data_IF_178801297348
#
_entry.id   IF_178801297348
#
_cell.length_a   1.000
_cell.length_b   1.000
_cell.length_c   1.000
_cell.angle_alpha   90.00
_cell.angle_beta   90.00
_cell.angle_gamma   90.00
#
_symmetry.space_group_name_H-M   'P 1'
#
loop_
_entity.id
_entity.type
_entity.pdbx_description
1 polymer ?
#
# COMPACT_ATOMS: atom_id res chain seq x y z
N UNK A 1 -13.22 -18.84 16.19
CA UNK A 1 -13.00 -19.65 14.80
C UNK A 1 -13.66 -18.33 13.80
N UNK A 2 -15.19 -18.27 13.93
CA UNK A 2 -15.57 -17.35 12.85
C UNK A 2 -15.01 -15.78 12.62
N UNK A 3 -14.81 -15.22 13.77
CA UNK A 3 -14.45 -13.87 14.31
C UNK A 3 -12.66 -13.70 13.57
N UNK A 4 -12.16 -14.67 13.48
CA UNK A 4 -10.65 -14.46 13.05
C UNK A 4 -10.57 -14.76 11.46
N UNK A 5 -11.24 -15.83 11.29
CA UNK A 5 -11.25 -15.66 9.47
C UNK A 5 -11.88 -14.15 8.90
N UNK A 6 -12.98 -13.71 9.26
CA UNK A 6 -13.35 -12.36 9.20
C UNK A 6 -12.31 -11.13 9.32
N UNK A 7 -11.91 -11.28 10.13
CA UNK A 7 -10.26 -10.57 10.48
C UNK A 7 -9.07 -10.30 9.34
N UNK A 8 -8.84 -12.21 9.27
CA UNK A 8 -8.03 -12.70 8.07
C UNK A 8 -8.54 -12.13 6.91
N UNK A 9 -9.85 -12.35 6.39
CA UNK A 9 -9.85 -11.53 5.26
C UNK A 9 -9.94 -9.84 5.28
N UNK A 10 -10.52 -9.24 6.35
CA UNK A 10 -10.08 -7.85 6.40
C UNK A 10 -8.77 -7.17 6.42
N UNK A 11 -7.65 -7.76 6.65
CA UNK A 11 -6.40 -7.61 6.18
C UNK A 11 -5.80 -7.60 5.13
N UNK A 12 -6.86 -8.50 4.01
CA UNK A 12 -6.34 -8.80 2.31
C UNK A 12 -7.11 -7.56 2.12
N UNK A 13 -8.36 -7.49 2.54
CA UNK A 13 -9.23 -6.45 1.85
C UNK A 13 -8.81 -4.86 1.77
N UNK A 14 -8.58 -4.31 3.04
CA UNK A 14 -8.20 -3.40 3.01
C UNK A 14 -6.81 -2.86 2.46
N UNK A 15 -5.94 -3.45 2.47
CA UNK A 15 -4.70 -2.84 1.63
C UNK A 15 -4.82 -2.96 0.23
N UNK A 16 -6.15 -3.78 -0.23
CA UNK A 16 -6.13 -4.47 -1.59
C UNK A 16 -6.92 -2.78 -2.11
N UNK A 17 -8.16 -2.46 -0.84
CA UNK A 17 -9.20 -1.44 -1.33
C UNK A 17 -8.03 0.36 -1.16
N UNK A 18 -7.26 -0.22 -0.47
CA UNK A 18 -6.34 1.22 -0.37
C UNK A 18 -5.50 1.50 -1.74
N UNK A 19 -4.78 0.08 -2.48
CA UNK A 19 -4.35 -0.07 -3.85
C UNK A 19 -5.07 0.55 -4.61
N UNK A 20 -6.32 0.43 -4.94
CA UNK A 20 -7.27 1.29 -5.95
C UNK A 20 -7.66 2.07 -5.72
N UNK A 21 -7.54 2.75 -4.95
CA UNK A 21 -8.15 4.15 -4.52
C UNK A 21 -6.96 4.88 -5.24
N UNK A 22 -5.80 4.49 -4.35
CA UNK A 22 -4.01 5.33 -4.48
C UNK A 22 -4.02 5.29 -6.23
N UNK A 23 -4.58 4.11 -7.09
CA UNK A 23 -4.38 4.25 -8.86
C UNK A 23 -4.97 4.87 -9.25
N UNK A 24 -6.63 4.81 -8.94
CA UNK A 24 -7.85 5.67 -9.13
C UNK A 24 -7.09 7.09 -8.92
N UNK A 25 -6.48 7.99 -7.90
CA UNK A 25 -6.16 8.95 -7.23
C UNK A 25 -5.00 9.20 -8.03
N UNK A 26 -4.08 8.50 -8.47
CA UNK A 26 -3.12 8.36 -9.27
C UNK A 26 -3.87 9.19 -10.84
N UNK A 27 -4.34 8.41 -11.23
CA UNK A 27 -5.33 8.96 -12.51
C UNK A 27 -5.69 10.45 -12.49
N UNK A 28 -6.32 10.87 -11.49
CA UNK A 28 -7.30 11.90 -11.71
C UNK A 28 -6.27 12.97 -11.28
N UNK A 29 -5.15 13.09 -10.37
CA UNK A 29 -4.43 13.96 -10.07
C UNK A 29 -3.25 14.52 -10.73
N UNK A 30 -3.85 15.98 -11.45
CA UNK A 30 -3.54 16.65 -12.56
C UNK A 30 -1.83 17.52 -12.46
N UNK A 31 -1.09 17.06 -10.99
CA UNK A 31 -0.17 17.77 -10.69
C UNK A 31 0.58 16.26 -10.66
N UNK A 32 2.45 16.70 -11.26
CA UNK A 32 2.96 15.31 -11.34
C UNK A 32 3.88 14.91 -10.02
N UNK A 33 4.13 15.14 -9.62
CA UNK A 33 4.93 15.09 -8.08
C UNK A 33 3.62 14.34 -7.32
N UNK A 34 2.62 14.58 -7.03
CA UNK A 34 1.45 14.22 -6.80
C UNK A 34 0.83 12.61 -6.51
N UNK A 35 0.75 13.01 -7.84
CA UNK A 35 0.30 11.48 -9.00
C UNK A 35 1.76 10.50 -8.60
N UNK A 36 3.35 11.14 -8.37
CA UNK A 36 4.19 9.90 -8.36
C UNK A 36 3.91 9.47 -6.68
N UNK A 37 3.55 10.22 -5.55
CA UNK A 37 3.45 10.29 -4.20
C UNK A 37 2.25 9.31 -4.65
N UNK A 38 1.23 9.21 -4.92
CA UNK A 38 -0.05 8.19 -5.05
C UNK A 38 0.10 7.19 -5.28
N UNK A 39 1.48 6.97 -6.42
CA UNK A 39 1.40 5.46 -7.16
C UNK A 39 2.82 4.74 -6.17
N UNK A 40 3.02 5.17 -5.72
CA UNK A 40 4.33 4.77 -4.63
C UNK A 40 3.31 4.55 -3.20
N UNK A 41 2.45 5.11 -2.68
CA UNK A 41 1.67 4.44 -1.72
C UNK A 41 0.85 3.18 -2.57
N UNK A 42 0.02 3.45 -3.82
CA UNK A 42 -0.59 2.43 -4.13
C UNK A 42 0.03 0.86 -4.16
N UNK A 43 1.34 1.03 -5.07
CA UNK A 43 2.48 0.28 -5.12
C UNK A 43 3.16 -0.38 -3.84
N UNK A 44 2.82 0.31 -2.84
CA UNK A 44 3.59 -0.05 -1.42
C UNK A 44 2.36 -0.90 -0.54
N UNK A 45 1.37 -0.46 -0.97
CA UNK A 45 -0.25 -1.30 -0.33
C UNK A 45 -0.25 -2.25 -1.15
N UNK A 46 0.02 -2.55 -2.58
CA UNK A 46 -0.06 -3.71 -3.27
C UNK A 46 0.92 -4.60 -3.04
N UNK A 47 1.98 -4.41 -2.28
CA UNK A 47 2.78 -4.98 -1.83
C UNK A 47 2.59 -5.49 -0.58
N UNK A 48 2.02 -4.91 0.47
CA UNK A 48 1.25 -5.68 1.56
C UNK A 48 0.10 -6.21 1.14
N UNK A 49 -0.59 -6.37 -0.07
CA UNK A 49 -2.06 -7.04 -0.19
C UNK A 49 -1.35 -8.25 -0.77
N UNK A 50 -0.13 -8.82 -1.93
CA UNK A 50 0.05 -9.66 -2.07
C UNK A 50 0.87 -10.07 -1.65
N UNK A 51 1.37 -10.15 -0.20
CA UNK A 51 1.97 -10.67 1.00
C UNK A 51 0.85 -11.19 1.80
N UNK A 52 0.10 -10.85 2.17
CA UNK A 52 -1.02 -10.70 2.73
C UNK A 52 -1.83 -11.93 1.79
N UNK A 53 -2.42 -12.18 0.71
CA UNK A 53 -2.71 -12.83 -0.03
C UNK A 53 -1.86 -14.41 0.08
N UNK A 54 -0.39 -14.18 -0.34
CA UNK A 54 0.12 -15.35 -0.27
C UNK A 54 0.77 -16.05 1.03
N UNK A 55 0.77 -15.72 2.11
CA UNK A 55 0.37 -16.07 3.44
C UNK A 55 -0.27 -16.74 3.74
N UNK A 56 -1.43 -16.24 3.61
CA UNK A 56 -3.47 -16.69 3.78
C UNK A 56 -3.01 -17.82 2.53
N UNK A 57 -2.40 -18.42 1.66
CA UNK A 57 -2.33 -19.37 1.00
C UNK A 57 -1.34 -20.54 1.57
N UNK A 58 -0.24 -19.57 2.74
CA UNK A 58 0.96 -20.75 2.21
C UNK A 58 1.81 -20.69 1.58
N UNK A 59 2.03 -19.69 0.99
CA UNK A 59 3.18 -19.62 -0.61
C UNK A 59 4.20 -19.26 -0.15
N UNK A 60 4.51 -18.57 0.64
CA UNK A 60 5.51 -17.73 1.04
C UNK A 60 6.35 -18.35 2.58
N UNK A 61 7.29 -17.86 2.56
CA UNK A 61 8.01 -18.54 4.43
C UNK A 61 8.12 -16.89 4.67
N UNK A 62 8.40 -17.23 6.24
CA UNK A 62 8.21 -16.26 7.15
C UNK A 62 9.30 -14.85 6.81
N UNK A 63 10.18 -15.34 6.85
CA UNK A 63 11.78 -14.75 6.25
C UNK A 63 11.24 -13.92 5.13
N UNK A 64 10.51 -14.24 4.17
CA UNK A 64 10.37 -13.34 2.96
C UNK A 64 9.06 -12.96 3.13
N UNK A 65 7.85 -13.57 3.40
CA UNK A 65 7.19 -12.29 4.24
C UNK A 65 7.63 -10.85 4.70
N UNK A 66 8.59 -10.81 5.34
CA UNK A 66 9.16 -9.53 5.94
C UNK A 66 9.99 -8.86 5.03
N UNK A 67 10.58 -9.54 4.56
CA UNK A 67 11.08 -8.85 3.29
C UNK A 67 10.28 -7.97 2.61
N UNK A 68 9.12 -8.35 1.85
CA UNK A 68 8.03 -8.26 0.76
C UNK A 68 7.29 -7.14 1.89
N UNK A 69 7.21 -7.21 3.51
CA UNK A 69 6.04 -6.74 3.72
C UNK A 69 7.10 -4.69 3.91
N UNK A 70 8.61 -4.99 4.45
CA UNK A 70 9.15 -3.95 4.96
C UNK A 70 9.77 -3.32 3.56
N UNK A 71 9.66 -3.97 2.87
CA UNK A 71 9.96 -3.18 1.24
C UNK A 71 8.47 -2.33 0.64
N UNK A 72 7.57 -2.85 1.00
CA UNK A 72 5.89 -2.25 0.79
C UNK A 72 6.25 -1.26 1.26
N UNK A 73 6.38 -1.46 3.25
CA UNK A 73 6.26 0.09 3.69
C UNK A 73 7.12 1.35 3.09
N UNK A 74 8.55 0.73 3.11
CA UNK A 74 9.55 1.92 2.71
C UNK A 74 8.71 2.54 1.36
N UNK A 75 7.73 1.66 0.06
CA UNK A 75 7.62 2.23 -0.44
C UNK A 75 6.29 3.48 -0.17
N UNK A 76 5.58 2.77 1.05
CA UNK A 76 4.63 3.40 1.40
C UNK A 76 4.70 4.93 1.97
N UNK A 77 5.93 4.84 2.72
CA UNK A 77 6.86 5.75 3.59
C UNK A 77 7.15 7.18 2.45
N UNK A 78 7.72 6.62 1.66
CA UNK A 78 8.37 7.82 0.40
C UNK A 78 7.70 8.17 -0.24
N UNK A 79 6.05 7.75 -1.00
CA UNK A 79 5.30 7.80 -1.24
C UNK A 79 4.45 8.86 0.09
N UNK A 80 4.25 8.73 1.28
CA UNK A 80 3.87 9.82 2.17
C UNK A 80 4.58 10.94 2.11
N UNK A 81 6.14 10.87 2.26
CA UNK A 81 6.96 11.96 2.67
C UNK A 81 7.05 12.39 1.06
N UNK A 82 6.66 12.73 -0.30
CA UNK A 82 6.78 13.27 -1.45
C UNK A 82 5.57 13.71 -1.17
N UNK A 83 4.39 13.36 -0.74
CA UNK A 83 2.90 13.77 -0.42
C UNK A 83 2.81 14.81 0.14
N UNK A 84 3.33 14.80 1.62
CA UNK A 84 3.49 15.88 2.66
C UNK A 84 4.67 17.10 2.30
N UNK A 85 5.65 16.58 1.44
CA UNK A 85 6.94 17.12 0.88
C UNK A 85 6.26 19.01 -0.13
N UNK A 86 5.55 17.79 -1.08
CA UNK A 86 4.84 18.65 -2.18
C UNK A 86 3.68 19.60 -1.13
N UNK A 87 2.63 18.96 -0.61
CA UNK A 87 1.59 20.19 -0.05
C UNK A 87 2.66 20.67 0.92
N UNK A 88 3.56 21.09 1.44
CA UNK A 88 4.37 21.99 2.16
C UNK A 88 4.92 22.99 1.36
N UNK A 89 5.06 22.35 0.44
CA UNK A 89 5.62 23.62 -1.01
C UNK A 89 4.63 24.28 -1.86
N UNK A 90 3.45 23.90 -1.85
CA UNK A 90 2.29 24.45 -2.30
C UNK A 90 1.61 25.75 -1.48
N UNK A 91 1.90 25.92 0.31
CA UNK A 91 1.56 26.60 1.59
C UNK A 91 0.29 26.03 2.17
N UNK A 92 0.09 25.10 1.69
CA UNK A 92 -1.57 24.53 2.15
C UNK A 92 -1.29 23.30 3.32
#
# INVERSE_FOLDING_TARGET
MMIEKYLKILEIVLPFSITLLAFYGSKVSQVKYYRRGISLVGIGFLLVSLERVSNFYGLINEKNSLVVINIGYIFIFTGVIILTWFRKKLGL
#
